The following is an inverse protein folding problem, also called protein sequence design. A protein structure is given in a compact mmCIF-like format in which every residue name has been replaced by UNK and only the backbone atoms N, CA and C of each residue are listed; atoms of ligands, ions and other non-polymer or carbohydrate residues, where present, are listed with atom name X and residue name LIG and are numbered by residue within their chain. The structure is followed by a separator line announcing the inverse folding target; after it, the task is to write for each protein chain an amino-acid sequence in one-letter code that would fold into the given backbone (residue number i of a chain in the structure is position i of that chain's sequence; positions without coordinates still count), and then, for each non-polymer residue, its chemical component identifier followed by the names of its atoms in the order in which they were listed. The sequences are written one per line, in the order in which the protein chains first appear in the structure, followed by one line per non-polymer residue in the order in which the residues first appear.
data_IF_742776618600
#
_entry.id   IF_742776618600
#
_cell.length_a   1.000
_cell.length_b   1.000
_cell.length_c   1.000
_cell.angle_alpha   90.00
_cell.angle_beta   90.00
_cell.angle_gamma   90.00
#
_symmetry.space_group_name_H-M   'P 1'
#
loop_
_entity.id
_entity.type
_entity.pdbx_description
1 polymer ?
#
# COMPACT_ATOMS: atom_id res chain seq x y z
N UNK A 1 -21.86 -7.46 20.85
CA UNK A 1 -20.73 -8.17 19.98
C UNK A 1 -20.56 -6.87 19.36
N UNK A 2 -19.51 -6.06 19.44
CA UNK A 2 -19.28 -4.72 19.13
C UNK A 2 -19.11 -5.03 17.60
N UNK A 3 -19.45 -4.24 16.25
CA UNK A 3 -18.83 -4.48 15.21
C UNK A 3 -17.93 -3.37 14.88
N UNK A 4 -16.41 -3.68 14.17
CA UNK A 4 -15.64 -2.91 13.51
C UNK A 4 -16.44 -1.81 12.79
N UNK A 5 -15.77 -0.67 13.26
CA UNK A 5 -15.71 0.38 12.34
C UNK A 5 -15.32 0.47 11.27
N UNK A 6 -16.16 0.83 9.88
CA UNK A 6 -16.00 1.02 8.64
C UNK A 6 -15.40 2.29 8.01
N UNK A 7 -15.49 3.33 8.80
CA UNK A 7 -14.90 4.98 8.70
C UNK A 7 -13.63 4.39 7.72
N UNK A 8 -12.26 3.90 8.55
CA UNK A 8 -11.25 3.21 8.49
C UNK A 8 -10.62 2.59 7.22
N UNK A 9 -11.81 1.62 6.91
CA UNK A 9 -12.05 1.14 5.74
C UNK A 9 -12.03 1.75 4.23
N UNK A 10 -12.85 2.21 4.38
CA UNK A 10 -13.59 3.54 3.17
C UNK A 10 -12.67 5.01 3.26
N UNK A 11 -12.12 5.00 4.22
CA UNK A 11 -10.42 6.29 4.55
C UNK A 11 -9.66 5.44 3.12
N UNK A 12 -9.38 4.22 3.54
CA UNK A 12 -7.98 3.56 2.28
C UNK A 12 -8.25 3.50 1.52
N UNK A 13 -9.90 2.85 1.08
CA UNK A 13 -10.67 2.96 -0.24
C UNK A 13 -9.91 4.72 -0.73
N UNK A 14 -10.34 5.10 -0.09
CA UNK A 14 -10.48 6.90 -0.86
C UNK A 14 -8.89 7.10 -1.63
N UNK A 15 -8.06 6.58 -0.37
CA UNK A 15 -6.71 6.93 -0.63
C UNK A 15 -6.01 6.12 -1.66
N UNK A 16 -6.75 4.74 -1.97
CA UNK A 16 -6.12 3.79 -2.95
C UNK A 16 -6.79 4.19 -4.36
N UNK A 17 -7.94 5.21 -4.52
CA UNK A 17 -8.72 5.29 -5.80
C UNK A 17 -7.60 6.86 -5.83
N UNK A 18 -7.71 7.97 -4.75
CA UNK A 18 -6.24 8.84 -5.36
C UNK A 18 -5.37 8.87 -6.22
N UNK A 19 -5.20 7.79 -5.60
CA UNK A 19 -3.46 7.36 -6.52
C UNK A 19 -3.91 6.56 -8.14
N UNK A 20 -4.85 5.80 -7.70
CA UNK A 20 -5.56 5.18 -9.05
C UNK A 20 -6.01 5.94 -10.27
N UNK A 21 -6.59 7.02 -9.44
CA UNK A 21 -6.42 8.60 -10.20
C UNK A 21 -5.64 9.02 -10.74
N UNK A 22 -4.57 9.46 -10.11
CA UNK A 22 -3.53 9.83 -10.21
C UNK A 22 -2.70 9.47 -11.25
N UNK A 23 -2.78 8.00 -11.20
CA UNK A 23 -1.66 6.67 -12.44
C UNK A 23 -2.52 7.27 -13.54
N UNK A 24 -4.04 6.99 -13.55
CA UNK A 24 -4.63 6.98 -14.98
C UNK A 24 -4.18 8.39 -15.38
N UNK A 25 -4.13 9.52 -15.14
CA UNK A 25 -4.60 10.46 -15.13
C UNK A 25 -2.80 10.67 -16.07
N UNK A 26 -1.81 10.55 -15.15
CA UNK A 26 -0.78 10.27 -15.38
C UNK A 26 -0.14 10.07 -16.16
N UNK A 27 -0.05 8.48 -16.63
CA UNK A 27 -0.36 7.46 -17.30
C UNK A 27 -0.75 7.92 -18.88
N UNK A 28 -2.05 8.69 -19.01
CA UNK A 28 -3.12 8.71 -19.78
C UNK A 28 -2.45 10.04 -20.53
N UNK A 29 -1.64 11.12 -20.06
CA UNK A 29 -1.44 12.13 -20.43
C UNK A 29 -0.06 12.60 -20.74
N UNK A 30 0.94 11.88 -20.22
CA UNK A 30 2.59 11.49 -20.82
C UNK A 30 2.94 10.83 -21.48
N UNK A 31 3.87 11.16 -22.32
CA UNK A 31 4.84 10.01 -23.61
C UNK A 31 5.18 9.10 -22.55
N UNK A 32 5.14 7.84 -23.58
CA UNK A 32 6.09 6.30 -22.79
C UNK A 32 7.37 6.50 -22.65
N UNK A 33 7.94 7.65 -23.58
CA UNK A 33 9.30 7.66 -23.52
C UNK A 33 9.68 8.86 -21.68
N UNK A 34 8.41 9.41 -21.14
CA UNK A 34 9.18 9.77 -19.98
C UNK A 34 8.76 8.51 -18.64
N UNK A 35 8.42 7.75 -18.84
CA UNK A 35 7.63 7.04 -18.18
C UNK A 35 8.28 5.42 -17.94
N UNK A 36 8.33 5.02 -17.27
CA UNK A 36 9.22 3.53 -16.50
C UNK A 36 8.03 2.29 -17.09
N UNK A 37 8.96 1.62 -18.22
CA UNK A 37 8.45 0.04 -18.48
C UNK A 37 7.08 0.20 -18.84
N UNK A 38 6.99 1.33 -19.70
CA UNK A 38 5.21 1.09 -20.11
C UNK A 38 4.95 1.33 -22.15
N UNK A 39 4.19 0.96 -22.78
CA UNK A 39 4.25 1.52 -24.00
C UNK A 39 2.97 1.43 -24.39
N UNK A 40 2.16 1.22 -24.08
CA UNK A 40 0.24 1.80 -24.44
C UNK A 40 0.69 3.25 -24.19
N UNK A 41 -0.23 4.32 -24.99
CA UNK A 41 0.10 5.94 -24.27
C UNK A 41 -1.74 6.18 -23.95
N UNK A 42 -2.15 7.18 -23.92
CA UNK A 42 -3.51 7.79 -24.29
C UNK A 42 -4.03 6.98 -23.04
N UNK A 43 -5.61 7.08 -23.03
CA UNK A 43 -6.35 6.62 -22.68
C UNK A 43 -6.21 5.15 -21.80
N UNK A 44 -5.31 4.84 -23.13
CA UNK A 44 -5.29 2.94 -22.93
C UNK A 44 -4.07 2.45 -21.89
N UNK A 45 -3.14 3.44 -22.12
CA UNK A 45 -1.60 3.38 -21.03
C UNK A 45 -2.70 3.66 -19.88
N UNK A 46 -3.22 4.88 -19.24
CA UNK A 46 -3.54 5.35 -18.19
C UNK A 46 -4.78 4.14 -17.58
N UNK A 47 -5.21 3.25 -18.05
CA UNK A 47 -6.13 2.16 -18.14
C UNK A 47 -5.81 1.12 -17.70
N UNK A 48 -4.41 0.80 -18.32
CA UNK A 48 -3.33 -0.43 -17.77
C UNK A 48 -2.59 -0.20 -17.29
N UNK A 49 -2.38 0.79 -16.56
CA UNK A 49 -1.86 1.22 -15.75
C UNK A 49 -2.63 1.06 -14.17
N UNK A 50 -3.67 1.80 -14.19
CA UNK A 50 -4.21 1.94 -13.05
C UNK A 50 -4.99 0.04 -12.88
N UNK A 51 -5.15 -0.81 -13.73
CA UNK A 51 -5.50 -2.19 -13.88
C UNK A 51 -4.27 -3.09 -13.11
N UNK A 52 -3.08 -2.77 -13.40
CA UNK A 52 -1.45 -2.75 -12.33
C UNK A 52 -2.23 -2.57 -11.39
N UNK A 53 -2.27 -1.23 -11.30
CA UNK A 53 -1.98 -0.80 -9.67
C UNK A 53 -3.12 -1.59 -9.28
N UNK A 54 -4.13 -2.37 -9.36
CA UNK A 54 -4.93 -2.89 -8.85
C UNK A 54 -4.56 -4.37 -8.23
N UNK A 55 -3.46 -4.64 -8.98
CA UNK A 55 -2.30 -5.76 -8.75
C UNK A 55 -1.88 -6.09 -7.46
N UNK A 56 -0.59 -4.53 -7.72
CA UNK A 56 -0.03 -4.45 -6.61
C UNK A 56 0.20 -3.14 -6.52
N UNK A 57 0.31 -2.20 -5.45
CA UNK A 57 -0.05 -2.53 -4.19
C UNK A 57 -1.48 -2.56 -3.28
N UNK A 58 -2.57 -2.68 -4.57
CA UNK A 58 -3.95 -2.57 -4.24
C UNK A 58 -4.68 -3.89 -3.68
N UNK A 59 -4.10 -4.91 -3.96
CA UNK A 59 -4.43 -6.32 -3.95
C UNK A 59 -4.33 -6.57 -2.27
N UNK A 60 -2.81 -6.14 -1.99
CA UNK A 60 -2.89 -6.30 -0.91
C UNK A 60 -3.60 -5.49 0.64
N UNK A 61 -3.69 -4.47 0.06
CA UNK A 61 -5.01 -3.37 0.64
C UNK A 61 -5.97 -3.80 1.03
N UNK A 62 -6.73 -4.60 -0.33
CA UNK A 62 -7.68 -5.28 -0.25
C UNK A 62 -8.16 -6.57 0.95
N UNK A 63 -6.81 -6.84 0.95
CA UNK A 63 -6.93 -8.32 1.54
C UNK A 63 -7.21 -7.77 2.89
N UNK A 64 -6.99 -7.22 3.23
CA UNK A 64 -6.81 -6.28 4.81
C UNK A 64 -8.13 -5.71 4.84
N UNK A 65 -8.42 -5.09 4.53
CA UNK A 65 -10.02 -4.40 4.08
C UNK A 65 -11.23 -5.97 4.02
N UNK A 66 -11.09 -6.96 3.50
CA UNK A 66 -11.94 -7.81 3.31
C UNK A 66 -12.39 -8.54 4.39
N UNK A 67 -10.44 -9.06 5.30
CA UNK A 67 -10.51 -9.19 6.78
C UNK A 67 -11.79 -8.28 7.68
N UNK A 68 -11.76 -6.93 7.83
CA UNK A 68 -12.32 -6.24 8.20
C UNK A 68 -14.18 -6.15 8.51
N UNK A 69 -14.21 -6.20 6.77
CA UNK A 69 -15.45 -6.51 6.02
C UNK A 69 -15.92 -7.62 6.53
N UNK A 70 -15.70 -8.69 6.90
CA UNK A 70 -16.51 -10.01 7.27
C UNK A 70 -16.69 -10.12 8.43
N UNK A 71 -15.74 -9.18 9.32
CA UNK A 71 -15.81 -9.22 10.91
C UNK A 71 -17.31 -8.59 11.03
N UNK A 72 -17.86 -7.44 9.86
CA UNK A 72 -19.55 -6.96 10.23
C UNK A 72 -20.55 -8.06 9.91
N UNK A 73 -19.74 -8.58 9.15
CA UNK A 73 -20.75 -9.27 8.31
C UNK A 73 -21.17 -10.48 8.45
N UNK A 74 -22.37 -11.12 8.27
CA UNK A 74 -22.89 -12.80 8.08
C UNK A 74 -21.87 -13.65 7.75
N UNK A 75 -21.32 -15.03 8.90
CA UNK A 75 -20.51 -16.02 8.15
C UNK A 75 -20.77 -16.15 6.68
N UNK A 76 -22.15 -16.52 5.87
CA UNK A 76 -22.05 -16.51 4.43
C UNK A 76 -21.45 -15.67 3.52
N UNK A 77 -21.07 -14.56 4.21
CA UNK A 77 -20.37 -13.83 3.46
C UNK A 77 -18.70 -14.31 3.11
N UNK A 78 -18.27 -15.13 3.49
CA UNK A 78 -17.06 -15.82 3.32
C UNK A 78 -16.94 -16.66 2.46
N UNK A 79 -18.15 -17.20 1.98
CA UNK A 79 -18.25 -17.26 0.13
C UNK A 79 -17.90 -16.52 -1.19
N UNK A 80 -17.34 -14.91 -0.86
CA UNK A 80 -17.21 -14.33 -1.55
C UNK A 80 -15.83 -13.61 -1.08
N UNK A 81 -15.56 -13.64 0.43
CA UNK A 81 -14.52 -13.11 0.74
C UNK A 81 -13.27 -14.81 0.74
N UNK A 82 -13.54 -15.60 0.75
CA UNK A 82 -12.43 -16.23 0.61
C UNK A 82 -11.66 -16.20 -0.81
N UNK A 83 -12.86 -16.27 -1.91
CA UNK A 83 -12.31 -15.79 -3.68
C UNK A 83 -11.80 -14.53 -3.24
N UNK A 84 -12.21 -13.12 -2.70
CA UNK A 84 -11.57 -12.22 -2.63
C UNK A 84 -10.10 -11.36 -2.13
N UNK A 85 -10.29 -12.67 -1.20
CA UNK A 85 -8.56 -13.19 -0.78
C UNK A 85 -7.35 -13.74 -1.62
N UNK A 86 -8.08 -14.79 -1.94
CA UNK A 86 -7.21 -15.75 -2.80
C UNK A 86 -6.66 -15.38 -3.86
N UNK A 87 -7.85 -14.49 -5.05
CA UNK A 87 -7.56 -13.85 -5.89
C UNK A 87 -6.39 -12.09 -6.03
N UNK A 88 -6.86 -11.69 -4.52
CA UNK A 88 -5.73 -10.61 -4.40
C UNK A 88 -4.21 -11.23 -4.19
N UNK A 89 -4.53 -12.31 -3.81
CA UNK A 89 -3.19 -12.86 -2.99
C UNK A 89 -2.28 -13.75 -4.41
N UNK A 90 -2.74 -13.28 -5.84
CA UNK A 90 -1.62 -13.81 -6.69
C UNK A 90 -0.99 -12.51 -7.41
N UNK A 91 -1.22 -11.42 -6.50
CA UNK A 91 0.15 -10.17 -7.27
C UNK A 91 1.30 -10.96 -7.44
N UNK A 92 1.76 -12.23 -7.12
CA UNK A 92 3.30 -11.95 -7.46
C UNK A 92 3.62 -12.29 -9.10
N UNK A 93 2.18 -13.35 -9.39
CA UNK A 93 2.47 -13.36 -10.59
C UNK A 93 1.91 -12.79 -11.77
N UNK A 94 1.07 -11.93 -11.17
CA UNK A 94 0.63 -10.82 -12.22
C UNK A 94 1.27 -9.74 -12.59
N UNK A 95 1.82 -9.30 -11.94
CA UNK A 95 2.84 -8.00 -11.77
C UNK A 95 4.26 -8.48 -12.43
N UNK A 96 4.73 -7.79 -13.67
CA UNK A 96 6.28 -7.85 -14.24
C UNK A 96 6.91 -6.64 -13.94
N UNK A 97 7.84 -6.34 -13.18
CA UNK A 97 8.40 -4.73 -12.89
C UNK A 97 9.55 -4.73 -14.59
N UNK A 98 9.16 -5.20 -15.32
CA UNK A 98 10.05 -5.35 -16.80
C UNK A 98 8.99 -4.91 -17.94
N UNK A 99 7.84 -5.09 -17.65
CA UNK A 99 6.72 -4.81 -18.44
C UNK A 99 5.28 -4.82 -17.67
N UNK A 100 5.32 -2.77 -17.29
CA UNK A 100 4.08 -2.70 -16.54
C UNK A 100 2.58 -2.24 -17.42
N UNK A 101 2.61 -2.82 -18.73
CA UNK A 101 1.68 -3.00 -19.61
C UNK A 101 0.25 -4.13 -19.00
N UNK A 102 -0.95 -3.50 -19.16
CA UNK A 102 -2.07 -4.28 -18.38
C UNK A 102 -2.45 -5.91 -19.26
N UNK A 103 -2.24 -6.94 -18.61
CA UNK A 103 -1.86 -8.07 -19.32
C UNK A 103 -3.54 -9.18 -18.69
N UNK A 104 -4.36 -9.80 -19.35
CA UNK A 104 -5.19 -10.75 -19.38
C UNK A 104 -5.08 -11.11 -17.35
N UNK A 105 -3.81 -11.75 -17.22
CA UNK A 105 -3.69 -12.27 -15.90
C UNK A 105 -4.26 -11.24 -14.58
N UNK A 106 -3.91 -9.97 -15.33
CA UNK A 106 -4.47 -9.10 -14.11
C UNK A 106 -5.57 -8.63 -13.67
N UNK A 107 -6.49 -9.40 -14.61
CA UNK A 107 -7.61 -9.18 -14.13
C UNK A 107 -8.33 -9.90 -13.08
N UNK A 108 -7.30 -10.59 -12.84
CA UNK A 108 -7.71 -11.80 -11.14
C UNK A 108 -7.77 -11.64 -10.22
N UNK A 109 -6.47 -10.39 -10.07
CA UNK A 109 -6.38 -9.42 -8.67
C UNK A 109 -7.48 -8.44 -8.86
N UNK A 110 -7.71 -7.97 -10.21
CA UNK A 110 -8.65 -6.63 -10.27
C UNK A 110 -10.20 -7.30 -9.86
N UNK A 111 -10.57 -8.41 -10.00
CA UNK A 111 -11.88 -9.06 -9.29
C UNK A 111 -11.46 -9.35 -7.87
N UNK A 112 -10.86 -9.36 -7.69
CA UNK A 112 -10.46 -9.71 -5.88
C UNK A 112 -10.75 -8.42 -5.22
N UNK A 113 -9.53 -7.37 -5.68
CA UNK A 113 -10.30 -6.11 -5.21
C UNK A 113 -11.61 -5.59 -5.45
N UNK A 114 -12.29 -5.78 -6.59
CA UNK A 114 -13.87 -5.60 -6.95
C UNK A 114 -14.88 -6.12 -5.56
N UNK A 115 -14.69 -7.13 -5.40
CA UNK A 115 -15.04 -8.37 -4.23
C UNK A 115 -15.09 -7.83 -3.13
N UNK A 116 -13.73 -7.58 -2.59
CA UNK A 116 -13.16 -6.46 -1.49
C UNK A 116 -13.84 -5.43 -0.89
N UNK A 117 -14.13 -4.33 -2.25
CA UNK A 117 -14.70 -3.14 -2.20
C UNK A 117 -16.19 -3.51 -1.78
N UNK A 118 -16.87 -4.42 -3.10
CA UNK A 118 -18.11 -4.86 -2.61
C UNK A 118 -18.82 -5.16 -1.05
N UNK A 119 -17.68 -6.08 -0.48
CA UNK A 119 -18.09 -6.42 0.98
C UNK A 119 -17.52 -5.34 1.93
N UNK A 120 -16.76 -4.19 1.53
CA UNK A 120 -16.63 -3.23 2.87
C UNK A 120 -17.65 -2.17 2.02
N UNK A 121 -18.29 -1.79 1.24
CA UNK A 121 -19.39 -1.60 1.24
C UNK A 121 -20.59 -1.92 1.61
N UNK A 122 -21.15 -3.39 1.59
CA UNK A 122 -21.63 -4.08 2.47
C UNK A 122 -21.62 -4.32 3.95
N UNK A 123 -20.63 -4.33 4.36
CA UNK A 123 -20.01 -3.98 6.06
C UNK A 123 -20.37 -2.49 6.45
N UNK A 124 -20.33 -1.60 5.59
CA UNK A 124 -20.43 0.12 5.72
C UNK A 124 -21.68 0.01 5.47
N UNK A 125 -22.88 -0.70 5.15
CA UNK A 125 -24.18 -0.18 4.94
C UNK A 125 -25.19 -0.72 6.18
N UNK A 126 -23.83 -2.42 7.09
CA UNK A 126 -24.40 -2.63 7.90
C UNK A 126 -24.26 -2.49 9.63
N UNK A 127 -22.68 -1.75 9.54
CA UNK A 127 -22.12 -1.40 11.25
C UNK A 127 -21.83 -0.23 10.63
N UNK A 128 -22.52 0.90 9.72
CA UNK A 128 -22.00 2.29 9.54
C UNK A 128 -20.92 2.58 8.90
N UNK A 129 -20.72 3.79 8.75
CA UNK A 129 -19.39 4.87 7.84
C UNK A 129 -18.78 5.26 9.20
N UNK A 130 -18.73 5.37 10.17
CA UNK A 130 -18.10 6.08 11.30
C UNK A 130 -16.80 5.51 11.52
N UNK A 131 -15.41 6.40 11.73
CA UNK A 131 -14.81 6.52 12.00
C UNK A 131 -14.61 5.71 13.71
N UNK A 132 -13.43 5.14 14.34
CA UNK A 132 -12.88 4.46 14.86
C UNK A 132 -12.83 5.88 16.31
N UNK A 133 -13.29 6.05 17.13
CA UNK A 133 -13.30 6.29 18.37
C UNK A 133 -11.19 6.63 18.52
N UNK A 134 -11.03 7.87 19.17
CA UNK A 134 -9.48 8.14 19.11
C UNK A 134 -8.99 6.86 20.02
N UNK A 135 -7.97 6.43 19.94
CA UNK A 135 -7.18 5.29 20.40
C UNK A 135 -6.08 6.07 20.99
N UNK A 136 -5.41 5.63 21.88
CA UNK A 136 -3.90 5.28 22.67
C UNK A 136 -3.06 5.23 21.10
N UNK A 137 -2.31 6.10 21.06
CA UNK A 137 -1.00 5.72 20.03
C UNK A 137 -1.23 6.86 18.83
N UNK A 138 -3.17 7.36 18.89
CA UNK A 138 -3.09 8.05 17.75
C UNK A 138 -2.49 8.91 17.19
N UNK A 139 -1.59 9.54 18.06
CA UNK A 139 -0.58 10.91 17.83
C UNK A 139 0.61 10.24 16.93
N UNK A 140 1.27 9.25 17.43
CA UNK A 140 2.17 8.60 16.96
C UNK A 140 2.41 7.89 15.82
N UNK A 141 0.65 7.36 15.33
CA UNK A 141 0.25 6.95 14.67
C UNK A 141 0.67 8.06 12.94
N UNK A 142 -0.43 9.73 13.66
CA UNK A 142 -0.34 10.78 12.68
C UNK A 142 1.21 11.38 12.86
N UNK A 143 2.02 11.26 13.59
CA UNK A 143 2.73 11.54 13.31
C UNK A 143 4.06 10.94 12.09
N UNK A 144 3.59 9.70 11.98
CA UNK A 144 4.79 8.73 11.23
C UNK A 144 3.75 8.61 10.23
N UNK A 145 2.64 9.24 9.90
CA UNK A 145 1.92 9.20 8.80
C UNK A 145 2.52 9.94 8.13
N UNK A 146 2.64 11.53 8.88
CA UNK A 146 3.11 12.84 8.11
C UNK A 146 4.68 12.55 7.54
N UNK A 147 5.60 11.80 8.66
CA UNK A 147 6.49 11.71 8.28
C UNK A 147 6.72 10.83 7.02
N UNK A 148 6.02 9.75 6.74
CA UNK A 148 6.15 9.17 5.60
C UNK A 148 5.18 10.09 4.28
N UNK A 149 4.08 10.98 4.26
CA UNK A 149 3.63 12.18 3.62
C UNK A 149 4.99 13.05 3.43
N UNK A 150 6.02 13.27 3.78
CA UNK A 150 6.31 14.70 3.55
C UNK A 150 7.76 13.65 2.70
N UNK A 151 8.12 12.30 2.97
CA UNK A 151 9.65 11.98 2.75
C UNK A 151 8.76 11.24 0.77
N UNK A 152 7.89 11.27 1.34
CA UNK A 152 6.92 10.64 -0.46
C UNK A 152 6.74 11.83 -1.21
N UNK A 153 7.05 13.00 -1.09
CA UNK A 153 6.30 14.53 -1.61
C UNK A 153 7.52 14.11 -3.06
N UNK A 154 8.46 13.09 -3.56
CA UNK A 154 9.10 13.69 -4.46
C UNK A 154 8.20 12.44 -5.56
N UNK A 155 8.17 10.91 -4.99
CA UNK A 155 7.07 10.20 -5.51
C UNK A 155 5.43 10.61 -5.79
N UNK A 156 5.29 11.47 -4.96
CA UNK A 156 3.18 12.33 -5.26
C UNK A 156 3.84 13.06 -6.60
N UNK A 157 4.98 13.89 -6.62
CA UNK A 157 4.77 14.77 -7.56
C UNK A 157 5.07 14.19 -8.89
N UNK A 158 6.11 12.79 -8.91
CA UNK A 158 6.39 11.97 -10.12
C UNK A 158 5.01 11.41 -10.58
N UNK A 159 4.27 10.97 -9.46
CA UNK A 159 2.36 10.24 -9.75
C UNK A 159 1.62 11.39 -10.08
N UNK A 160 1.87 12.38 -10.29
CA UNK A 160 1.38 13.84 -10.82
C UNK A 160 1.85 14.55 -12.13
N UNK A 161 3.04 13.60 -12.23
CA UNK A 161 3.98 13.84 -13.37
C UNK A 161 4.25 15.09 -13.79
N UNK A 162 4.96 15.33 -12.39
CA UNK A 162 5.98 16.76 -11.99
C UNK A 162 7.25 16.08 -11.37
N UNK A 163 8.46 16.51 -11.68
CA UNK A 163 9.48 16.54 -11.32
C UNK A 163 9.72 17.27 -9.91
N UNK A 164 10.16 16.75 -8.67
CA UNK A 164 10.00 17.44 -7.35
C UNK A 164 11.16 18.14 -7.19
N UNK A 165 11.60 19.32 -7.10
CA UNK A 165 12.35 20.37 -7.08
C UNK A 165 13.85 19.72 -6.32
N UNK A 166 15.06 20.07 -6.46
CA UNK A 166 16.20 19.33 -6.02
C UNK A 166 16.85 20.20 -4.96
N UNK A 167 16.27 21.38 -4.30
CA UNK A 167 16.86 22.02 -2.95
C UNK A 167 17.11 21.11 -2.24
N UNK A 168 16.07 20.33 -1.66
CA UNK A 168 15.87 19.54 -0.53
C UNK A 168 16.06 18.09 -0.73
N UNK A 169 15.26 17.72 -2.00
CA UNK A 169 15.27 16.14 -2.22
C UNK A 169 15.70 16.20 -3.82
N UNK A 170 16.51 15.11 -4.07
CA UNK A 170 16.64 14.99 -5.29
C UNK A 170 15.36 14.62 -5.89
N UNK A 171 15.28 15.04 -7.15
CA UNK A 171 14.28 14.90 -7.85
C UNK A 171 14.27 14.72 -9.16
N UNK A 172 14.35 16.11 -9.89
CA UNK A 172 14.58 16.47 -11.41
C UNK A 172 16.25 16.25 -11.75
N UNK A 173 16.76 16.15 -10.87
CA UNK A 173 18.72 16.11 -11.08
C UNK A 173 18.67 14.80 -12.46
N UNK A 174 19.85 15.02 -13.15
CA UNK A 174 20.01 14.01 -13.99
C UNK A 174 21.13 12.75 -13.46
N UNK A 175 20.52 11.55 -13.33
CA UNK A 175 21.28 10.50 -12.84
C UNK A 175 21.53 9.61 -14.25
N UNK A 176 22.42 9.16 -14.65
CA UNK A 176 23.14 7.72 -15.31
C UNK A 176 22.50 6.63 -14.47
N UNK A 177 21.70 5.82 -15.42
CA UNK A 177 21.61 4.51 -14.64
C UNK A 177 22.59 3.35 -15.61
N UNK A 178 22.30 2.28 -15.20
CA UNK A 178 23.81 1.18 -15.21
C UNK A 178 23.75 1.04 -17.21
N UNK A 179 22.54 1.03 -17.77
CA UNK A 179 22.48 1.11 -19.06
C UNK A 179 23.16 2.62 -19.93
N UNK A 180 23.48 3.49 -19.37
CA UNK A 180 23.89 5.13 -19.60
C UNK A 180 23.35 5.61 -19.71
N UNK A 181 22.26 5.64 -20.08
CA UNK A 181 20.50 6.60 -19.97
C UNK A 181 20.75 7.42 -18.83
N UNK A 182 20.53 8.68 -18.92
CA UNK A 182 20.03 9.66 -18.06
C UNK A 182 18.90 10.10 -18.19
N UNK A 183 18.52 10.32 -17.10
CA UNK A 183 17.18 10.44 -16.71
C UNK A 183 17.14 11.19 -15.37
N UNK A 184 15.78 11.63 -15.18
CA UNK A 184 15.70 12.47 -13.80
C UNK A 184 16.00 11.19 -12.55
N UNK A 185 16.45 12.09 -11.29
CA UNK A 185 16.94 11.01 -10.43
C UNK A 185 15.87 10.22 -10.02
N UNK A 186 14.71 11.29 -9.56
CA UNK A 186 13.26 10.63 -9.90
C UNK A 186 12.62 10.61 -10.77
N UNK A 187 12.11 9.41 -11.62
CA UNK A 187 11.92 9.60 -12.91
C UNK A 187 10.21 9.70 -12.78
N UNK A 188 9.59 10.26 -14.10
CA UNK A 188 7.99 10.40 -13.98
C UNK A 188 6.96 9.24 -13.46
N UNK A 189 5.71 9.10 -13.19
CA UNK A 189 4.89 7.94 -12.89
C UNK A 189 5.37 7.18 -11.89
N UNK A 190 5.15 5.78 -11.56
CA UNK A 190 4.15 5.17 -10.40
C UNK A 190 5.83 4.83 -10.12
N UNK A 191 6.09 4.87 -8.46
CA UNK A 191 6.88 4.48 -8.08
C UNK A 191 6.75 3.23 -6.90
N UNK A 192 7.47 2.48 -6.61
CA UNK A 192 7.70 1.31 -5.30
C UNK A 192 7.58 1.85 -4.09
N UNK A 193 8.63 2.85 -3.69
CA UNK A 193 8.49 3.64 -2.63
C UNK A 193 7.23 3.83 -2.11
N UNK A 194 6.42 4.86 -2.94
CA UNK A 194 5.37 5.00 -3.26
C UNK A 194 4.26 4.10 -2.66
N UNK A 195 4.41 2.96 -3.17
CA UNK A 195 3.51 1.51 -3.05
C UNK A 195 3.96 1.22 -1.46
N UNK A 196 5.28 1.38 -0.89
CA UNK A 196 5.73 1.26 0.72
C UNK A 196 4.74 2.16 1.64
N UNK A 197 4.83 3.35 0.93
CA UNK A 197 3.95 4.46 1.73
C UNK A 197 2.59 4.11 1.61
N UNK A 198 1.98 3.60 0.55
CA UNK A 198 0.50 3.42 0.89
C UNK A 198 0.33 2.19 1.69
N UNK A 199 0.90 1.00 1.80
CA UNK A 199 1.00 0.03 2.54
C UNK A 199 0.93 0.48 3.97
N UNK A 200 2.01 1.17 4.47
CA UNK A 200 2.36 1.71 5.78
C UNK A 200 1.19 2.48 6.14
N UNK A 201 0.59 3.62 5.27
CA UNK A 201 -0.33 4.74 5.54
C UNK A 201 -1.73 4.21 6.06
N UNK A 202 -1.95 2.63 4.84
CA UNK A 202 -3.46 2.22 5.02
C UNK A 202 -3.02 1.19 6.76
N UNK A 203 -1.93 0.72 6.65
CA UNK A 203 -1.61 -0.37 7.56
C UNK A 203 -2.30 0.44 9.33
N UNK A 204 -1.24 1.92 9.14
CA UNK A 204 -1.69 2.90 10.53
C UNK A 204 -3.10 3.22 10.71
N UNK A 205 -4.07 3.34 9.25
CA UNK A 205 -5.12 3.80 9.20
C UNK A 205 -6.31 2.73 9.78
N UNK A 206 -5.42 1.39 9.59
CA UNK A 206 -6.67 -0.22 9.14
C UNK A 206 -6.77 -0.02 11.37
N UNK A 207 -4.96 -0.33 11.66
CA UNK A 207 -4.54 -0.71 12.46
C UNK A 207 -5.07 -0.25 13.95
N UNK A 208 -6.60 1.26 13.48
CA UNK A 208 -7.35 1.54 14.42
C UNK A 208 -8.53 1.18 14.74
N UNK A 209 -8.99 0.10 13.74
CA UNK A 209 -10.16 -0.49 13.80
C UNK A 209 -9.97 -1.86 15.13
N UNK A 210 -10.55 -1.82 15.80
CA UNK A 210 -11.08 -3.10 16.97
C UNK A 210 -11.63 -3.97 16.10
N UNK A 211 -10.88 -5.47 16.41
CA UNK A 211 -11.27 -6.49 15.82
C UNK A 211 -11.94 -7.20 16.74
N UNK A 212 -13.15 -8.37 16.26
CA UNK A 212 -13.55 -9.32 17.66
C UNK A 212 -12.22 -10.04 17.29
N UNK A 213 -12.64 -10.41 19.09
CA UNK A 213 -11.59 -11.71 20.03
C UNK A 213 -11.46 -12.81 19.20
N UNK A 214 -10.44 -13.49 19.20
CA UNK A 214 -10.74 -15.02 18.36
C UNK A 214 -9.25 -15.10 17.41
N UNK A 215 -9.47 -16.10 16.54
CA UNK A 215 -9.05 -16.19 15.68
C UNK A 215 -8.92 -15.13 14.48
N UNK A 216 -9.98 -14.52 14.01
CA UNK A 216 -9.83 -13.19 13.04
C UNK A 216 -9.23 -11.77 13.57
N UNK A 217 -9.10 -11.79 15.01
CA UNK A 217 -7.91 -10.72 15.25
C UNK A 217 -6.97 -10.92 14.83
N UNK A 218 -6.18 -12.27 15.27
CA UNK A 218 -4.78 -12.21 15.39
C UNK A 218 -4.56 -12.19 13.72
N UNK A 219 -5.60 -12.81 12.71
CA UNK A 219 -4.88 -13.10 11.14
C UNK A 219 -5.20 -12.03 10.88
N UNK A 220 -6.40 -10.85 11.20
CA UNK A 220 -6.10 -9.80 10.49
C UNK A 220 -4.91 -8.78 11.23
N UNK A 221 -4.35 -8.75 12.60
CA UNK A 221 -3.28 -8.24 12.84
C UNK A 221 -2.01 -8.40 12.93
N UNK A 222 -1.96 -9.79 12.28
CA UNK A 222 -1.04 -10.09 11.46
C UNK A 222 -0.32 -10.14 10.20
N UNK A 223 -1.59 -9.90 9.66
CA UNK A 223 -1.64 -9.20 8.31
C UNK A 223 -1.13 -7.92 8.26
N UNK A 224 -2.22 -6.99 9.16
CA UNK A 224 -1.36 -5.88 9.35
C UNK A 224 0.14 -5.35 9.49
N UNK A 225 0.64 -6.54 10.26
CA UNK A 225 1.48 -6.04 10.47
C UNK A 225 3.02 -6.67 9.45
N UNK A 226 2.72 -7.80 8.58
CA UNK A 226 3.02 -8.00 7.59
C UNK A 226 3.31 -6.85 6.48
N UNK A 227 2.04 -6.37 6.25
CA UNK A 227 1.81 -5.25 5.29
C UNK A 227 2.58 -4.14 5.92
N UNK A 228 2.49 -3.99 7.04
CA UNK A 228 3.60 -2.41 7.55
C UNK A 228 4.81 -2.48 7.65
N UNK A 229 5.62 -3.71 7.93
CA UNK A 229 6.53 -4.06 7.37
C UNK A 229 7.26 -4.23 6.15
N UNK A 230 6.64 -4.76 5.80
CA UNK A 230 6.70 -5.03 3.62
C UNK A 230 6.85 -3.72 3.37
N UNK A 231 5.79 -2.47 3.59
CA UNK A 231 5.66 -1.22 3.02
C UNK A 231 6.88 -0.34 3.40
N UNK A 232 7.02 -0.61 4.81
CA UNK A 232 8.02 0.36 5.12
C UNK A 232 9.45 -0.09 5.11
N UNK A 233 9.57 -1.65 4.44
CA UNK A 233 11.03 -2.31 4.28
C UNK A 233 11.32 -1.42 2.25
N UNK A 234 10.08 -1.51 1.89
CA UNK A 234 10.02 -1.43 -0.01
C UNK A 234 10.27 0.42 0.02
N UNK A 235 9.23 1.28 1.21
CA UNK A 235 9.63 2.60 1.70
C UNK A 235 10.89 3.09 1.21
N UNK A 236 11.40 2.55 2.55
CA UNK A 236 13.03 2.90 3.09
C UNK A 236 13.78 2.33 2.05
N UNK A 237 13.71 1.53 1.44
CA UNK A 237 15.05 0.71 0.57
C UNK A 237 14.75 2.10 -1.55
N UNK A 238 13.44 2.27 -1.45
CA UNK A 238 13.25 3.66 -2.51
C UNK A 238 14.20 4.66 -2.34
N UNK A 239 13.69 5.10 -0.93
CA UNK A 239 14.37 6.52 -0.36
C UNK A 239 15.40 6.42 -0.44
N UNK A 240 15.89 5.20 0.14
CA UNK A 240 17.60 4.86 0.22
C UNK A 240 18.47 5.07 -1.19
N UNK A 241 17.58 4.51 -2.14
CA UNK A 241 18.42 4.27 -3.38
C UNK A 241 18.08 5.93 -4.21
N UNK A 242 17.23 6.81 -3.99
CA UNK A 242 17.00 7.47 -4.29
C UNK A 242 17.70 8.91 -4.11
N UNK A 243 17.11 8.99 -2.94
CA UNK A 243 18.13 9.93 -1.86
C UNK A 243 19.38 10.13 -1.74
N UNK A 244 19.92 9.29 -1.47
CA UNK A 244 21.29 8.89 -1.02
C UNK A 244 22.22 8.33 -1.89
N UNK A 245 22.00 7.33 -2.57
CA UNK A 245 22.78 6.30 -3.59
C UNK A 245 22.61 7.37 -4.86
N UNK A 246 21.64 7.67 -5.34
CA UNK A 246 21.79 8.47 -6.63
C UNK A 246 22.54 9.80 -6.22
N UNK A 247 22.50 10.70 -4.88
CA UNK A 247 22.89 11.44 -4.71
C UNK A 247 24.49 11.41 -4.57
N UNK A 248 25.06 10.03 -4.76
CA UNK A 248 26.52 9.95 -4.54
C UNK A 248 27.01 9.71 -3.42
N UNK A 249 26.44 9.93 -2.34
CA UNK A 249 26.71 9.75 -1.23
C UNK A 249 27.22 8.26 -0.37
N UNK A 250 27.17 7.14 -1.27
CA UNK A 250 27.33 5.95 -1.05
C UNK A 250 26.58 4.77 -1.92
N UNK A 251 27.57 3.97 -2.07
CA UNK A 251 27.30 2.65 -3.67
C UNK A 251 26.26 1.78 -3.01
N UNK A 252 26.55 1.68 -1.64
CA UNK A 252 25.44 0.91 -1.04
C UNK A 252 23.84 0.88 -0.73
N UNK A 253 23.31 0.09 -1.61
CA UNK A 253 22.29 -0.29 -1.73
C UNK A 253 21.61 -1.03 -0.86
N UNK A 254 19.87 -0.88 -0.63
CA UNK A 254 19.21 -2.12 0.51
C UNK A 254 18.63 -2.71 -0.52
N UNK A 255 19.00 -4.32 -0.33
CA UNK A 255 18.59 -4.87 -1.31
C UNK A 255 16.82 -4.91 -1.70
N UNK A 256 16.40 -5.25 -2.98
CA UNK A 256 15.13 -4.87 -3.33
C UNK A 256 14.38 -6.36 -2.61
N UNK A 257 13.54 -5.95 -2.20
CA UNK A 257 12.00 -6.72 -1.23
C UNK A 257 11.39 -6.55 -2.02
N UNK A 258 10.53 -6.04 -3.67
CA UNK A 258 9.77 -6.41 -4.34
C UNK A 258 9.37 -7.72 -4.52
N UNK A 259 10.34 -8.86 -5.00
CA UNK A 259 9.68 -9.64 -5.51
C UNK A 259 10.30 -11.17 -4.22
N UNK A 260 9.39 -11.49 -3.78
CA UNK A 260 9.60 -13.25 -2.58
C UNK A 260 10.04 -13.91 -3.03
N UNK A 261 11.34 -13.79 -2.24
CA UNK A 261 12.84 -14.78 -2.16
C UNK A 261 13.35 -15.36 -0.77
N UNK A 262 14.45 -16.17 -1.08
CA UNK A 262 14.91 -16.74 0.02
C UNK A 262 16.81 -15.31 0.07
N UNK A 263 16.16 -14.46 0.74
CA UNK A 263 16.89 -13.21 0.71
C UNK A 263 16.89 -12.81 2.11
N UNK A 264 18.29 -12.43 2.32
CA UNK A 264 18.34 -11.82 3.85
C UNK A 264 17.24 -10.40 4.36
N UNK A 265 16.86 -10.06 3.28
CA UNK A 265 15.80 -9.04 3.07
C UNK A 265 14.46 -9.24 3.88
N UNK A 266 14.12 -10.61 3.06
CA UNK A 266 12.89 -11.02 3.79
C UNK A 266 12.80 -11.88 5.14
N UNK A 267 13.93 -12.30 5.50
CA UNK A 267 14.09 -12.37 7.24
C UNK A 267 14.08 -11.42 7.59
N UNK A 268 14.11 -9.76 7.74
CA UNK A 268 14.46 -8.92 7.95
C UNK A 268 12.74 -8.08 8.00
N UNK A 269 11.80 -8.28 6.93
CA UNK A 269 10.42 -8.16 6.76
C UNK A 269 9.41 -9.46 7.83
N UNK A 270 9.93 -10.57 8.08
CA UNK A 270 9.42 -11.22 9.12
C UNK A 270 9.74 -10.85 10.29
N UNK A 271 10.90 -10.57 10.56
CA UNK A 271 11.10 -10.12 11.87
C UNK A 271 10.16 -8.54 12.18
N UNK A 272 10.56 -7.76 11.53
CA UNK A 272 9.47 -6.55 11.96
C UNK A 272 7.94 -6.89 11.82
N UNK A 273 7.61 -8.02 10.80
CA UNK A 273 6.63 -7.75 11.19
C UNK A 273 5.87 -8.57 12.38
N UNK A 274 6.36 -9.63 12.89
CA UNK A 274 5.98 -10.25 14.21
C UNK A 274 6.00 -8.87 14.94
N UNK A 275 7.21 -8.20 14.92
CA UNK A 275 7.43 -7.16 16.28
C UNK A 275 5.79 -6.35 16.37
N UNK A 276 5.81 -5.68 14.86
CA UNK A 276 4.60 -5.00 14.55
C UNK A 276 3.74 -6.09 15.09
N UNK A 277 3.22 -7.05 14.64
CA UNK A 277 1.98 -8.27 15.49
C UNK A 277 1.93 -7.78 16.88
N UNK A 278 2.95 -8.36 17.32
CA UNK A 278 2.68 -8.03 18.56
C UNK A 278 2.75 -6.63 19.58
N UNK A 279 3.41 -5.87 18.76
CA UNK A 279 2.62 -4.15 19.68
C UNK A 279 1.33 -4.13 19.18
N UNK A 280 0.70 -4.55 18.36
CA UNK A 280 -0.32 -4.28 17.63
C UNK A 280 -1.62 -4.98 18.96
N UNK A 281 -1.20 -6.26 18.81
CA UNK A 281 -1.95 -7.09 19.81
C UNK A 281 -2.10 -6.68 21.17
N UNK A 282 -0.87 -6.33 21.76
CA UNK A 282 -0.49 -5.78 22.99
C UNK A 282 -0.96 -4.29 23.32
N UNK A 283 -1.17 -3.44 22.61
CA UNK A 283 -2.03 -2.55 22.28
C UNK A 283 -3.53 -2.15 22.38
N UNK A 284 -4.42 -3.46 21.87
CA UNK A 284 -5.73 -3.81 22.03
C UNK A 284 -5.78 -4.12 23.27
N UNK A 285 -5.38 -5.19 24.10
CA UNK A 285 -5.39 -5.64 24.93
C UNK A 285 -5.17 -4.37 26.43
N UNK A 286 -4.48 -3.28 26.19
CA UNK A 286 -4.00 -2.61 27.14
C UNK A 286 -5.58 -1.48 27.16
N UNK A 287 -5.59 -1.03 25.51
CA UNK A 287 -6.76 -0.43 25.58
C UNK A 287 -8.22 -0.91 25.93
N UNK A 288 -8.58 -2.26 26.02
CA UNK A 288 -9.53 -3.14 26.40
C UNK A 288 -9.55 -2.85 27.88
N UNK A 289 -8.59 -2.70 28.74
CA UNK A 289 -8.57 -3.24 30.64
C UNK A 289 -8.42 -1.72 30.76
N UNK A 290 -8.42 -0.68 30.27
CA UNK A 290 -8.63 0.70 30.34
C UNK A 290 -10.59 1.23 30.56
N UNK A 291 -10.78 1.36 32.09
CA UNK A 291 -12.26 1.70 32.12
C UNK A 291 -12.58 2.82 31.35
N UNK A 292 -13.62 2.88 30.75
CA UNK A 292 -14.37 4.14 29.85
C UNK A 292 -14.45 4.88 30.34
N UNK A 293 -13.31 5.77 30.59
CA UNK A 293 -13.31 7.50 30.92
C UNK A 293 -15.27 8.16 30.32
N UNK A 294 -16.07 8.37 31.02
CA UNK A 294 -17.43 8.55 30.72
C UNK A 294 -17.02 10.60 30.65
#
# INVERSE_FOLDING_TARGET
MVRPSQGEALGAWMISGAVTLAVLVTYGRLDTAELYNVSNEGLAGGLGRAVVLLNFPIALVAIALTLIAVAALPRRAWVFAGPAIVFSAVVAVAVDQNDLDARWVNAVPALGVALALALTVAAARRAGSSFARRRAGDSVRLVASAVVLVLSLPWIAAEFGIHFPGDVFLGEELYAEDDGHAFAAVHLGHHHGGDGALLVLTAFLLSRVRMPSGLLRVVSTSYLGIMLAYGAVNFAQDLWHEQVVKRGWTDVDIPSALVPGARPIWLVIVVLAVFATMLLLRKDDSDAALPARA
#
